data_IF_517992712765
#
_entry.id   IF_517992712765
#
_cell.length_a   1.000
_cell.length_b   1.000
_cell.length_c   1.000
_cell.angle_alpha   90.00
_cell.angle_beta   90.00
_cell.angle_gamma   90.00
#
_symmetry.space_group_name_H-M   'P 1'
#
loop_
_entity.id
_entity.type
_entity.pdbx_description
1 polymer ?
#
# COMPACT_ATOMS: atom_id res chain seq x y z
N UNK A 1 10.22 8.15 -11.85
CA UNK A 1 8.58 8.07 -12.56
C UNK A 1 8.04 8.74 -11.51
N UNK A 2 6.83 9.09 -12.24
CA UNK A 2 5.38 9.02 -11.21
C UNK A 2 5.52 7.97 -10.33
N UNK A 3 4.72 8.00 -9.14
CA UNK A 3 4.42 6.44 -8.25
C UNK A 3 3.18 5.67 -8.82
N UNK A 4 3.21 5.36 -9.20
CA UNK A 4 2.02 4.46 -9.81
C UNK A 4 1.35 3.20 -8.40
N UNK A 5 0.95 3.07 -8.13
CA UNK A 5 0.63 2.71 -7.12
C UNK A 5 -1.43 1.62 -7.33
N UNK A 6 -0.94 0.21 -7.09
CA UNK A 6 -2.71 -0.36 -6.83
C UNK A 6 -3.07 0.24 -5.19
N UNK A 7 -4.30 0.79 -5.39
CA UNK A 7 -4.89 1.05 -4.09
C UNK A 7 -5.99 -0.24 -3.78
N UNK A 8 -6.14 -0.10 -2.27
CA UNK A 8 -6.68 -1.49 -1.66
C UNK A 8 -7.25 -0.79 -0.73
N UNK A 9 -8.09 -1.26 -0.41
CA UNK A 9 -9.05 -0.63 0.91
C UNK A 9 -8.59 -2.01 1.86
N UNK A 10 -8.95 -1.93 3.40
CA UNK A 10 -8.91 -3.25 4.42
C UNK A 10 -9.74 -2.99 5.04
N UNK A 11 -10.14 -4.66 4.97
CA UNK A 11 -11.17 -5.34 6.08
C UNK A 11 -10.57 -6.38 7.04
N UNK A 12 -11.12 -6.12 8.36
CA UNK A 12 -10.29 -6.83 9.46
C UNK A 12 -11.70 -7.55 9.92
N UNK A 13 -12.11 -8.90 9.65
CA UNK A 13 -12.95 -8.78 10.58
C UNK A 13 -12.81 -9.37 12.28
N UNK A 14 -13.09 -8.79 12.80
CA UNK A 14 -13.28 -8.99 14.45
C UNK A 14 -12.67 -10.53 15.20
N UNK A 15 -11.75 -10.30 15.86
CA UNK A 15 -11.09 -11.92 16.02
C UNK A 15 -10.05 -12.50 15.06
N UNK A 16 -9.68 -11.99 14.36
CA UNK A 16 -8.49 -12.16 12.97
C UNK A 16 -7.18 -11.17 13.73
N UNK A 17 -6.26 -12.27 13.56
CA UNK A 17 -4.85 -11.68 14.17
C UNK A 17 -4.41 -10.52 13.11
N UNK A 18 -4.89 -9.77 12.36
CA UNK A 18 -4.41 -8.86 11.30
C UNK A 18 -2.90 -8.08 11.53
N UNK A 19 -1.99 -7.91 11.01
CA UNK A 19 -0.67 -6.95 10.82
C UNK A 19 -0.51 -6.46 9.81
N UNK A 20 -1.76 -5.68 9.62
CA UNK A 20 -1.74 -4.54 7.88
C UNK A 20 -0.47 -4.33 8.03
N UNK A 21 -0.23 -3.44 9.11
CA UNK A 21 1.15 -2.46 8.85
C UNK A 21 2.33 -3.49 8.27
N UNK A 22 2.87 -4.31 8.98
CA UNK A 22 3.75 -5.08 8.51
C UNK A 22 3.71 -5.45 7.27
N UNK A 23 2.12 -6.17 6.86
CA UNK A 23 2.62 -6.84 5.34
C UNK A 23 2.19 -5.64 4.98
N UNK A 24 1.59 -4.60 4.59
CA UNK A 24 2.22 -3.40 3.53
C UNK A 24 3.47 -2.90 3.65
N UNK A 25 3.99 -2.73 4.64
CA UNK A 25 6.00 -2.53 4.50
C UNK A 25 6.69 -3.57 3.71
N UNK A 26 6.07 -5.42 4.33
CA UNK A 26 6.77 -5.98 3.67
C UNK A 26 6.16 -5.84 2.01
N UNK A 27 5.20 -6.13 1.74
CA UNK A 27 4.68 -5.83 0.10
C UNK A 27 5.80 -4.66 -0.51
N UNK A 28 5.45 -3.36 0.01
CA UNK A 28 6.51 -2.24 -0.53
C UNK A 28 7.35 -2.99 -0.52
N UNK A 29 8.17 -3.29 0.55
CA UNK A 29 9.87 -3.78 0.34
C UNK A 29 9.85 -4.47 -0.93
N UNK A 30 8.88 -5.50 -1.60
CA UNK A 30 8.75 -5.53 -2.82
C UNK A 30 8.81 -4.99 -3.74
N UNK A 31 7.37 -4.77 -4.03
CA UNK A 31 6.48 -3.92 -5.58
C UNK A 31 7.59 -2.77 -6.21
N UNK A 32 8.18 -1.92 -4.82
CA UNK A 32 8.87 -0.56 -5.12
C UNK A 32 10.18 -0.57 -5.46
N UNK A 33 11.17 -1.77 -4.81
CA UNK A 33 12.26 -2.01 -5.71
C UNK A 33 12.15 -2.81 -7.12
N UNK A 34 11.47 -3.44 -7.04
CA UNK A 34 11.66 -4.62 -7.59
C UNK A 34 10.74 -4.02 -9.49
N UNK A 35 9.20 -3.03 -9.03
CA UNK A 35 8.64 -2.71 -9.92
C UNK A 35 8.13 -1.26 -10.21
N UNK A 36 9.33 -0.81 -9.36
CA UNK A 36 9.03 0.78 -9.19
C UNK A 36 7.06 1.11 -9.01
N UNK A 37 6.79 0.59 -8.31
CA UNK A 37 5.17 0.47 -7.88
C UNK A 37 4.45 0.62 -6.26
N UNK A 38 3.68 1.22 -6.31
CA UNK A 38 3.41 0.86 -4.62
C UNK A 38 2.07 0.43 -4.03
N UNK A 39 2.07 -0.25 -2.84
CA UNK A 39 1.33 -0.69 -2.79
C UNK A 39 0.24 0.43 -1.57
N UNK A 40 -0.93 0.86 -2.02
CA UNK A 40 -1.52 1.91 -1.48
C UNK A 40 -3.10 1.52 -0.34
N UNK A 41 -2.80 1.25 1.04
CA UNK A 41 -3.95 1.23 1.73
C UNK A 41 -4.73 2.61 1.83
N UNK A 42 -5.96 2.63 1.09
CA UNK A 42 -6.61 4.16 1.11
C UNK A 42 -7.95 3.93 2.52
N UNK A 43 -8.16 3.09 3.06
CA UNK A 43 -9.25 2.59 3.81
C UNK A 43 -9.10 1.47 4.57
N UNK A 44 -9.69 1.52 6.06
CA UNK A 44 -9.46 0.25 6.54
C UNK A 44 -10.62 0.56 7.85
N UNK A 45 -11.22 -0.63 7.94
CA UNK A 45 -12.12 -0.92 8.84
C UNK A 45 -11.91 -2.30 9.59
N UNK A 46 -12.95 -2.35 10.70
CA UNK A 46 -13.02 -3.44 10.94
C UNK A 46 -14.34 -3.75 11.55
N UNK A 47 -14.93 -5.09 11.38
CA UNK A 47 -16.00 -5.60 11.25
C UNK A 47 -16.67 -6.38 11.73
N UNK A 48 -17.38 -6.79 13.08
CA UNK A 48 -17.98 -7.86 13.77
C UNK A 48 -18.72 -8.43 12.40
N UNK A 49 -18.17 -10.00 12.17
CA UNK A 49 -18.98 -10.54 11.61
C UNK A 49 -18.35 -12.06 11.43
N UNK A 50 -18.16 -12.72 13.09
CA UNK A 50 -17.56 -14.01 13.46
C UNK A 50 -17.89 -14.98 12.31
N UNK A 51 -19.09 -15.34 11.64
CA UNK A 51 -19.07 -16.12 10.58
C UNK A 51 -18.59 -15.97 9.61
N UNK A 52 -18.13 -15.22 9.73
CA UNK A 52 -16.91 -15.28 8.34
C UNK A 52 -15.78 -15.06 8.69
N UNK A 53 -15.01 -15.29 9.69
CA UNK A 53 -14.15 -15.85 10.64
C UNK A 53 -12.79 -16.97 9.96
N UNK A 54 -13.45 -18.25 9.83
CA UNK A 54 -13.28 -19.05 8.85
C UNK A 54 -14.03 -19.32 8.17
N UNK A 55 -13.90 -19.25 6.96
CA UNK A 55 -14.52 -19.61 5.61
C UNK A 55 -14.40 -21.34 5.15
N UNK A 56 -15.43 -21.93 4.62
CA UNK A 56 -15.96 -23.20 4.34
C UNK A 56 -15.67 -23.35 2.69
N UNK A 57 -14.21 -22.89 3.11
CA UNK A 57 -13.26 -22.94 1.28
C UNK A 57 -12.55 -24.24 1.27
N UNK A 58 -12.72 -24.77 0.20
CA UNK A 58 -11.59 -26.04 0.05
C UNK A 58 -10.73 -25.53 -1.17
N UNK A 59 -11.21 -24.63 -1.78
CA UNK A 59 -9.78 -24.20 -3.28
C UNK A 59 -9.61 -22.96 -3.48
N UNK A 60 -8.05 -22.64 -3.83
CA UNK A 60 -7.89 -21.68 -3.87
C UNK A 60 -7.56 -21.55 -5.08
N UNK A 61 -8.08 -21.56 -6.51
CA UNK A 61 -7.89 -21.42 -8.08
C UNK A 61 -8.19 -20.71 -8.45
N UNK A 62 -6.99 -19.77 -9.39
CA UNK A 62 -7.96 -18.98 -10.07
C UNK A 62 -8.61 -19.47 -11.53
N UNK A 63 -8.84 -20.69 -11.56
CA UNK A 63 -9.74 -21.04 -12.85
C UNK A 63 -10.34 -22.51 -12.10
N UNK A 64 -12.12 -22.04 -12.22
CA UNK A 64 -12.79 -23.55 -11.89
C UNK A 64 -13.16 -23.10 -9.71
N UNK A 65 -12.78 -22.14 -9.90
CA UNK A 65 -13.55 -21.73 -8.27
C UNK A 65 -14.67 -21.68 -8.11
N UNK A 66 -15.37 -22.35 -6.95
CA UNK A 66 -16.47 -22.23 -6.55
C UNK A 66 -16.51 -21.37 -5.56
N UNK A 67 -17.22 -20.27 -5.70
CA UNK A 67 -17.79 -19.55 -4.35
C UNK A 67 -18.64 -19.68 -3.59
N UNK A 68 -18.25 -20.24 -2.50
CA UNK A 68 -19.20 -20.50 -1.01
C UNK A 68 -19.82 -19.06 -0.77
N UNK A 69 -21.15 -19.40 0.37
CA UNK A 69 -22.04 -18.46 0.36
C UNK A 69 -21.03 -17.09 1.43
N UNK A 70 -20.31 -17.77 2.17
CA UNK A 70 -19.53 -16.95 3.50
C UNK A 70 -18.65 -16.50 2.17
N UNK A 71 -18.25 -16.54 1.31
CA UNK A 71 -16.89 -16.19 0.55
C UNK A 71 -17.67 -15.09 0.07
N UNK A 72 -18.89 -15.01 -0.60
CA UNK A 72 -19.80 -14.48 -1.58
C UNK A 72 -19.89 -13.14 -0.39
N UNK A 73 -20.45 -13.35 0.76
CA UNK A 73 -20.89 -12.34 1.81
C UNK A 73 -19.39 -11.52 2.19
N UNK A 74 -18.44 -12.08 2.77
CA UNK A 74 -17.53 -11.62 2.90
C UNK A 74 -16.94 -10.66 1.87
N UNK A 75 -16.83 -10.95 -0.14
CA UNK A 75 -16.30 -10.09 -0.92
C UNK A 75 -17.33 -8.78 -1.25
N UNK A 76 -18.57 -8.78 -0.50
CA UNK A 76 -19.17 -7.89 -0.82
C UNK A 76 -18.96 -6.42 0.82
N UNK A 77 -17.63 -6.61 1.57
CA UNK A 77 -17.62 -6.05 2.59
C UNK A 77 -16.82 -5.26 1.88
N UNK A 78 -16.66 -3.62 2.46
CA UNK A 78 -15.32 -2.71 2.23
C UNK A 78 -15.88 -2.54 0.41
N UNK A 79 -16.75 -2.22 -0.30
CA UNK A 79 -16.77 -2.41 -1.45
C UNK A 79 -17.00 -0.23 -1.86
N UNK A 80 -17.77 -0.02 -0.44
CA UNK A 80 -17.60 1.54 -0.17
C UNK A 80 -16.21 2.26 0.08
N UNK A 81 -15.37 1.91 0.32
CA UNK A 81 -14.01 2.27 0.95
C UNK A 81 -13.20 2.98 -0.61
N UNK A 82 -13.57 2.92 -1.40
CA UNK A 82 -12.78 3.65 -2.50
C UNK A 82 -11.84 3.26 -3.18
N UNK A 83 -11.92 2.13 -3.11
CA UNK A 83 -10.88 0.86 -4.32
C UNK A 83 -11.48 -0.04 -4.31
N UNK A 84 -10.40 0.08 -5.81
CA UNK A 84 -10.68 -1.45 -7.00
C UNK A 84 -10.53 -2.55 -5.83
N UNK A 85 -9.87 -2.78 -5.21
CA UNK A 85 -9.50 -4.28 -4.50
C UNK A 85 -9.74 -3.98 -3.03
N UNK A 86 -10.45 -4.83 -2.87
CA UNK A 86 -10.41 -5.56 -1.07
C UNK A 86 -9.42 -6.87 -0.71
N UNK A 87 -8.70 -6.13 0.72
CA UNK A 87 -8.03 -7.42 1.33
C UNK A 87 -9.03 -7.62 2.75
N UNK A 88 -9.16 -8.95 2.88
CA UNK A 88 -9.78 -8.88 4.13
C UNK A 88 -8.71 -9.71 4.90
N UNK A 89 -8.70 -9.63 6.38
CA UNK A 89 -7.96 -10.47 7.21
C UNK A 89 -8.86 -11.40 8.14
N UNK A 90 -8.87 -12.41 8.09
CA UNK A 90 -9.85 -13.71 8.55
C UNK A 90 -8.51 -14.66 9.35
N UNK A 91 -9.43 -15.19 10.31
CA UNK A 91 -8.57 -16.62 10.64
C UNK A 91 -8.03 -17.36 9.63
N UNK A 92 -8.90 -17.60 8.85
CA UNK A 92 -8.50 -18.52 7.60
C UNK A 92 -9.45 -19.41 7.26
N UNK A 93 -9.82 -20.51 6.71
CA UNK A 93 -10.41 -21.80 6.36
C UNK A 93 -10.35 -22.73 6.62
N UNK A 94 -11.11 -23.57 6.33
CA UNK A 94 -11.42 -25.26 6.25
C UNK A 94 -10.41 -25.94 5.83
N UNK A 95 -10.18 -25.26 4.69
CA UNK A 95 -8.44 -26.10 3.96
C UNK A 95 -7.59 -26.09 4.67
N UNK A 96 -6.97 -25.37 5.23
CA UNK A 96 -5.92 -24.52 5.82
C UNK A 96 -5.19 -23.59 4.79
N UNK A 97 -5.53 -23.50 3.95
CA UNK A 97 -4.76 -22.20 3.21
C UNK A 97 -4.28 -20.72 4.01
N UNK A 98 -3.24 -20.26 3.68
CA UNK A 98 -2.74 -19.00 4.39
C UNK A 98 -3.49 -17.83 3.86
N UNK A 99 -3.93 -17.85 3.00
CA UNK A 99 -4.59 -16.51 1.98
C UNK A 99 -4.91 -17.32 0.69
N UNK A 100 -6.03 -16.22 0.39
CA UNK A 100 -6.51 -16.70 -1.11
C UNK A 100 -6.64 -15.68 -2.19
N UNK A 101 -6.19 -15.47 -3.43
CA UNK A 101 -6.86 -14.50 -4.02
C UNK A 101 -7.82 -15.13 -5.32
N UNK A 102 -8.38 -15.94 -5.03
CA UNK A 102 -10.04 -16.74 -6.00
C UNK A 102 -10.87 -15.37 -5.03
N UNK A 103 -11.64 -14.73 -5.89
CA UNK A 103 -12.44 -14.14 -6.02
C UNK A 103 -14.21 -13.81 -6.61
N UNK A 104 -15.21 -13.43 -6.72
CA UNK A 104 -16.49 -13.71 -7.15
C UNK A 104 -16.51 -12.25 -8.44
N UNK A 105 -16.76 -12.74 -9.62
CA UNK A 105 -16.63 -12.03 -10.82
C UNK A 105 -17.22 -10.32 -10.69
N UNK A 106 -16.20 -9.16 -10.57
CA UNK A 106 -16.58 -7.86 -10.44
C UNK A 106 -16.39 -7.81 -9.25
N UNK A 107 -15.98 -8.73 -8.19
CA UNK A 107 -15.19 -7.87 -7.15
C UNK A 107 -13.73 -8.90 -6.52
N UNK A 108 -13.21 -7.72 -7.52
CA UNK A 108 -11.47 -8.29 -7.06
C UNK A 108 -10.99 -8.15 -5.64
N UNK A 109 -10.76 -8.97 -5.24
CA UNK A 109 -10.00 -8.91 -3.69
C UNK A 109 -8.91 -10.51 -3.44
N UNK A 110 -8.69 -10.32 -1.93
CA UNK A 110 -7.84 -11.53 -1.56
C UNK A 110 -8.48 -11.14 0.52
N UNK A 111 -8.12 -12.80 0.58
CA UNK A 111 -7.85 -13.14 1.91
C UNK A 111 -6.67 -13.39 2.82
N UNK A 112 -6.08 -13.07 3.53
CA UNK A 112 -5.36 -13.22 4.38
C UNK A 112 -5.57 -13.59 5.86
N UNK A 113 -4.96 -15.08 6.22
CA UNK A 113 -5.35 -15.74 7.43
C UNK A 113 -4.87 -15.35 8.77
N UNK A 114 -4.76 -16.20 9.88
CA UNK A 114 -3.22 -15.72 10.80
C UNK A 114 -2.48 -16.48 11.05
N UNK A 115 -2.51 -17.55 9.65
CA UNK A 115 -1.36 -18.49 9.64
C UNK A 115 -0.28 -17.69 8.45
N UNK A 116 -0.94 -16.28 7.71
CA UNK A 116 0.04 -16.19 6.73
C UNK A 116 1.49 -15.43 7.76
N UNK A 117 2.30 -15.63 6.34
CA UNK A 117 3.05 -14.61 6.68
C UNK A 117 3.19 -13.28 6.06
N UNK A 118 4.22 -12.38 6.43
CA UNK A 118 4.67 -10.87 6.17
C UNK A 118 4.45 -10.64 5.01
N UNK A 119 4.89 -12.08 3.72
CA UNK A 119 4.70 -11.98 1.90
C UNK A 119 3.12 -12.11 1.98
N UNK A 120 2.34 -12.75 2.74
CA UNK A 120 0.98 -13.66 1.92
C UNK A 120 0.05 -12.29 1.30
N UNK A 121 0.45 -10.71 2.16
CA UNK A 121 -0.45 -10.22 1.67
C UNK A 121 -0.17 -9.47 0.25
N UNK A 122 0.90 -9.05 -0.09
CA UNK A 122 1.75 -8.90 -1.33
C UNK A 122 1.56 -10.16 -2.37
N UNK A 123 1.84 -11.69 -1.92
CA UNK A 123 1.69 -12.99 -2.90
C UNK A 123 0.26 -12.80 -3.09
N UNK A 124 -0.88 -12.44 -2.22
CA UNK A 124 -2.21 -12.57 -3.15
C UNK A 124 -2.75 -11.53 -3.59
N UNK A 125 -2.17 -10.35 -3.46
CA UNK A 125 -2.36 -8.79 -4.16
C UNK A 125 -1.90 -9.43 -5.63
N UNK A 126 -0.64 -9.85 -5.71
CA UNK A 126 -0.19 -10.14 -7.39
C UNK A 126 -0.76 -11.12 -8.07
N UNK A 127 -1.63 -12.20 -7.16
CA UNK A 127 -1.96 -12.74 -8.21
C UNK A 127 -3.22 -12.03 -8.73
N UNK A 128 -3.94 -11.37 -7.94
CA UNK A 128 -5.58 -9.98 -8.23
C UNK A 128 -4.61 -9.25 -9.04
N UNK A 129 -3.88 -8.59 -9.10
CA UNK A 129 -3.45 -7.44 -9.99
C UNK A 129 -2.21 -8.61 -11.48
N UNK A 130 -2.49 -8.30 -12.21
CA UNK A 130 -1.78 -8.98 -13.66
C UNK A 130 -1.68 -10.36 -13.65
N UNK A 131 -2.69 -10.70 -12.91
CA UNK A 131 -2.56 -12.49 -13.44
C UNK A 131 -1.64 -13.55 -12.84
N UNK A 132 -0.67 -13.15 -12.01
CA UNK A 132 0.83 -13.82 -11.98
C UNK A 132 0.14 -15.20 -11.11
N UNK A 133 0.51 -16.24 -12.18
CA UNK A 133 0.96 -17.62 -11.44
C UNK A 133 2.04 -18.02 -10.56
N UNK A 134 1.59 -18.82 -9.69
CA UNK A 134 3.05 -19.48 -8.97
C UNK A 134 3.83 -20.16 -9.51
N UNK A 135 5.04 -19.84 -9.18
CA UNK A 135 6.68 -20.20 -9.64
C UNK A 135 6.85 -20.96 -8.93
N UNK A 136 8.55 -21.76 -9.42
CA UNK A 136 8.54 -23.02 -8.55
C UNK A 136 10.15 -22.80 -7.84
N UNK A 137 10.42 -20.95 -8.12
CA UNK A 137 11.86 -20.37 -7.44
C UNK A 137 11.50 -20.04 -6.13
N UNK A 138 11.95 -20.66 -5.08
CA UNK A 138 12.08 -20.04 -3.66
C UNK A 138 12.45 -19.28 -3.67
N UNK A 139 13.24 -17.91 -3.85
CA UNK A 139 13.33 -16.63 -4.01
C UNK A 139 12.45 -15.71 -4.32
N UNK A 140 11.31 -15.93 -5.23
CA UNK A 140 10.40 -15.29 -6.27
C UNK A 140 8.86 -14.78 -5.16
N UNK A 141 8.82 -13.73 -4.89
CA UNK A 141 7.03 -13.50 -4.40
C UNK A 141 5.86 -14.70 -4.35
N UNK A 142 5.85 -15.19 -6.02
CA UNK A 142 4.68 -16.05 -6.32
C UNK A 142 5.14 -17.41 -6.26
N UNK A 143 6.17 -17.91 -4.89
CA UNK A 143 6.56 -19.04 -4.57
C UNK A 143 5.07 -19.91 -3.98
N UNK A 144 4.48 -20.74 -4.32
CA UNK A 144 2.98 -21.17 -3.71
C UNK A 144 3.37 -21.47 -2.14
N UNK A 145 4.21 -21.38 -1.17
CA UNK A 145 4.30 -21.39 0.27
C UNK A 145 5.22 -20.31 0.49
N UNK A 146 4.56 -18.98 0.86
CA UNK A 146 5.04 -18.28 1.02
C UNK A 146 5.72 -18.18 2.38
N UNK A 147 5.48 -19.27 3.56
CA UNK A 147 6.48 -19.71 4.60
C UNK A 147 7.63 -20.39 4.26
N UNK A 148 8.13 -20.72 2.82
CA UNK A 148 9.35 -21.65 2.51
C UNK A 148 10.02 -20.54 1.88
N UNK A 149 10.16 -18.91 1.49
CA UNK A 149 10.60 -18.41 0.62
C UNK A 149 11.32 -18.37 1.41
N UNK A 150 12.99 -18.27 0.64
CA UNK A 150 14.63 -18.49 0.72
C UNK A 150 15.19 -16.82 0.43
N UNK A 151 14.65 -16.71 -0.20
CA UNK A 151 15.39 -14.36 -0.21
C UNK A 151 14.18 -13.63 0.47
N UNK A 152 14.40 -13.39 1.58
CA UNK A 152 13.34 -12.11 2.43
C UNK A 152 14.46 -10.60 2.46
N UNK A 153 13.99 -9.99 1.34
CA UNK A 153 12.28 -9.60 0.41
C UNK A 153 12.83 -10.75 -1.14
N UNK A 154 11.61 -10.99 -1.18
CA UNK A 154 11.70 -12.22 -2.41
C UNK A 154 11.40 -11.37 -4.22
N UNK A 155 12.08 -11.65 -4.75
CA UNK A 155 12.35 -11.30 -5.50
C UNK A 155 10.56 -11.28 -6.71
N UNK A 156 10.72 -10.25 -7.66
CA UNK A 156 9.35 -10.20 -8.62
C UNK A 156 10.18 -10.42 -9.76
N UNK A 157 9.52 -10.67 -11.36
CA UNK A 157 10.30 -10.82 -12.30
C UNK A 157 10.03 -9.45 -12.60
N UNK A 158 10.47 -8.97 -13.90
CA UNK A 158 9.76 -8.13 -15.16
C UNK A 158 8.66 -8.37 -15.74
N UNK A 159 8.65 -9.63 -15.88
CA UNK A 159 7.48 -10.49 -16.83
C UNK A 159 6.08 -9.81 -15.57
N UNK A 160 6.58 -10.76 -14.49
CA UNK A 160 5.20 -10.40 -13.34
C UNK A 160 5.21 -8.79 -12.81
N UNK A 161 6.46 -8.24 -12.73
CA UNK A 161 6.16 -5.90 -12.86
C UNK A 161 5.42 -5.71 -13.93
N UNK A 162 5.87 -6.40 -15.55
CA UNK A 162 4.63 -5.81 -16.89
C UNK A 162 3.42 -6.37 -16.31
N UNK A 163 3.16 -7.40 -16.50
CA UNK A 163 1.78 -7.41 -16.10
C UNK A 163 1.03 -7.03 -15.28
N UNK A 164 1.28 -6.52 -14.01
CA UNK A 164 0.86 -5.56 -12.66
C UNK A 164 0.75 -4.35 -13.42
N UNK A 165 1.89 -3.57 -13.98
CA UNK A 165 1.96 -2.73 -14.31
C UNK A 165 0.57 -2.49 -15.33
N UNK A 166 0.31 -3.60 -16.21
CA UNK A 166 -1.04 -3.32 -17.28
C UNK A 166 -2.34 -3.60 -16.76
N UNK A 167 -2.43 -3.65 -15.18
CA UNK A 167 -3.58 -4.21 -14.69
C UNK A 167 -4.15 -2.52 -14.76
N UNK A 168 -5.91 -2.63 -14.91
CA UNK A 168 -6.26 -1.21 -15.02
C UNK A 168 -6.69 -0.43 -14.09
N UNK A 169 -6.32 -1.42 -12.51
CA UNK A 169 -6.07 -0.55 -11.45
C UNK A 169 -4.83 0.18 -10.67
N UNK A 170 -3.94 0.07 -11.88
CA UNK A 170 -2.83 0.91 -11.16
C UNK A 170 -2.86 1.99 -12.36
N UNK A 171 -2.44 3.29 -11.08
CA UNK A 171 -2.46 4.17 -11.47
C UNK A 171 -1.33 5.34 -10.64
N UNK A 172 -2.03 6.57 -10.93
CA UNK A 172 -1.31 7.56 -10.52
C UNK A 172 -1.73 8.36 -9.10
N UNK A 173 -0.82 7.92 -7.96
CA UNK A 173 -1.45 7.51 -6.86
C UNK A 173 -1.01 9.12 -5.84
N UNK A 174 -1.83 10.05 -6.11
CA UNK A 174 -2.23 10.60 -5.09
C UNK A 174 -2.80 10.81 -3.14
N UNK A 175 -1.85 10.05 -2.88
CA UNK A 175 -2.43 10.67 -1.48
C UNK A 175 -2.64 11.62 -0.32
N UNK A 176 -3.24 11.66 0.42
CA UNK A 176 -3.25 12.40 1.74
C UNK A 176 -3.20 11.76 3.16
N UNK A 177 -2.05 13.22 3.21
CA UNK A 177 -1.88 12.76 5.22
C UNK A 177 -1.99 14.22 6.30
N UNK A 178 -2.97 14.49 7.17
CA UNK A 178 -2.88 15.79 7.83
C UNK A 178 -2.74 15.22 9.31
N UNK A 179 -1.59 15.93 9.74
CA UNK A 179 -1.09 16.23 11.20
C UNK A 179 -0.61 17.45 11.16
N UNK A 180 -0.36 17.57 12.48
CA UNK A 180 0.94 18.62 13.07
C UNK A 180 2.34 19.12 12.52
N UNK A 181 3.04 19.64 11.54
CA UNK A 181 4.45 19.83 11.81
C UNK A 181 5.11 19.34 12.80
N UNK A 182 5.82 18.33 12.53
CA UNK A 182 6.92 17.78 13.66
C UNK A 182 8.39 18.43 13.76
N UNK A 183 8.50 18.60 12.21
CA UNK A 183 10.01 18.88 11.40
C UNK A 183 10.10 19.61 10.67
N UNK A 184 10.49 20.96 9.86
CA UNK A 184 10.75 21.32 8.66
C UNK A 184 12.19 21.80 8.62
N UNK A 185 12.50 21.20 7.25
CA UNK A 185 13.88 21.49 6.83
C UNK A 185 14.13 22.47 5.30
N UNK A 186 14.85 23.23 5.60
CA UNK A 186 15.14 23.72 4.28
C UNK A 186 16.82 23.88 3.87
N UNK A 187 17.06 23.26 2.92
CA UNK A 187 18.62 22.57 2.17
C UNK A 187 19.10 23.49 1.04
N UNK A 188 20.47 23.58 0.49
CA UNK A 188 20.74 23.71 -0.38
C UNK A 188 20.56 22.64 -1.61
N UNK A 189 20.50 23.81 -2.77
CA UNK A 189 19.51 22.68 -3.90
C UNK A 189 20.86 21.49 -4.47
N UNK A 190 20.10 20.35 -4.83
CA UNK A 190 20.21 19.47 -5.10
C UNK A 190 21.43 18.84 -3.98
N UNK A 191 21.25 18.85 -2.86
CA UNK A 191 21.55 17.48 -1.80
C UNK A 191 20.34 16.97 -1.47
N UNK A 192 19.34 16.68 -1.39
CA UNK A 192 18.33 15.84 -1.40
C UNK A 192 17.71 15.48 0.00
N UNK A 193 17.18 14.57 0.60
CA UNK A 193 17.36 13.60 1.73
C UNK A 193 17.04 12.71 1.89
N UNK A 194 17.37 11.91 2.72
CA UNK A 194 17.31 10.36 2.65
C UNK A 194 18.36 9.59 2.74
N UNK A 195 18.10 8.55 3.36
CA UNK A 195 19.45 7.75 2.70
C UNK A 195 19.06 6.84 1.47
N UNK A 196 20.39 6.48 0.73
CA UNK A 196 20.54 6.60 -1.04
C UNK A 196 19.32 5.79 -1.71
N UNK A 197 18.63 4.43 -0.52
CA UNK A 197 17.59 3.34 -1.12
C UNK A 197 16.11 3.97 -0.75
N UNK A 198 15.88 5.34 0.09
CA UNK A 198 14.78 5.95 0.15
C UNK A 198 14.78 7.76 0.53
N UNK A 199 15.72 7.82 -0.93
CA UNK A 199 15.83 9.20 -1.25
C UNK A 199 15.14 10.14 -1.72
N UNK A 200 14.62 11.34 -1.78
CA UNK A 200 14.00 12.51 -2.24
C UNK A 200 14.55 13.63 -2.77
N UNK A 201 14.79 14.59 -3.77
CA UNK A 201 15.35 15.28 -4.62
C UNK A 201 14.69 16.43 -4.13
N UNK A 202 14.54 17.03 -3.27
CA UNK A 202 13.89 17.88 -2.43
C UNK A 202 14.49 19.52 -1.91
N UNK A 203 14.14 20.57 -1.85
CA UNK A 203 14.81 21.65 -0.59
C UNK A 203 13.72 21.77 0.13
N UNK A 204 12.57 21.29 0.65
CA UNK A 204 11.46 21.39 1.83
C UNK A 204 11.09 20.10 2.09
N UNK A 205 11.72 19.92 3.09
CA UNK A 205 11.25 18.77 3.58
C UNK A 205 10.31 18.88 4.77
N UNK A 206 9.31 18.79 5.33
CA UNK A 206 8.25 18.30 6.70
C UNK A 206 7.99 16.67 7.00
N UNK A 207 7.98 16.53 8.31
CA UNK A 207 7.28 15.33 8.64
C UNK A 207 6.01 15.52 9.76
N UNK A 208 5.12 14.84 9.87
CA UNK A 208 3.84 14.94 10.55
C UNK A 208 3.61 13.74 11.82
N UNK A 209 3.38 14.70 12.86
CA UNK A 209 2.92 13.96 14.38
C UNK A 209 2.55 12.38 13.90
N UNK A 210 1.07 12.56 12.89
CA UNK A 210 0.05 11.35 12.86
C UNK A 210 1.19 10.47 11.66
N UNK A 211 2.62 10.57 11.08
CA UNK A 211 3.14 10.16 10.29
C UNK A 211 4.86 10.17 10.52
N UNK A 212 5.05 9.54 11.86
CA UNK A 212 6.60 9.33 12.42
C UNK A 212 7.32 8.81 11.58
N UNK A 213 8.73 9.12 11.06
CA UNK A 213 9.91 9.15 10.66
C UNK A 213 9.40 8.86 9.41
N UNK A 214 8.53 9.84 8.64
CA UNK A 214 7.76 9.52 6.97
C UNK A 214 7.68 11.26 7.07
N UNK A 215 8.93 11.63 5.86
CA UNK A 215 9.55 12.54 5.49
C UNK A 215 8.77 12.96 4.01
N UNK A 216 8.20 14.18 3.95
CA UNK A 216 7.23 14.70 2.77
C UNK A 216 8.18 15.97 2.54
N UNK A 217 8.35 16.12 1.29
CA UNK A 217 9.11 17.32 0.56
C UNK A 217 8.57 17.76 -1.17
N UNK A 218 8.76 18.97 -0.99
CA UNK A 218 8.98 18.89 -2.54
C UNK A 218 9.81 20.28 -3.01
N UNK A 219 10.50 20.64 -3.87
CA UNK A 219 11.51 21.36 -4.44
C UNK A 219 11.24 23.00 -4.78
N UNK A 220 12.01 23.72 -4.60
CA UNK A 220 12.37 25.28 -4.36
C UNK A 220 13.04 25.48 -5.95
N UNK A 221 12.70 24.87 -6.95
CA UNK A 221 13.51 25.15 -8.14
C UNK A 221 13.22 26.69 -8.99
N UNK A 222 13.88 27.48 -9.68
CA UNK A 222 13.19 28.19 -10.55
C UNK A 222 12.95 27.87 -11.43
N UNK A 223 11.20 27.83 -11.67
CA UNK A 223 10.50 27.65 -12.75
C UNK A 223 9.52 28.27 -12.61
N UNK A 224 8.35 28.16 -13.50
CA UNK A 224 7.21 28.60 -13.13
C UNK A 224 6.14 28.50 -12.27
N UNK A 225 6.58 27.13 -11.52
CA UNK A 225 5.64 26.62 -10.35
C UNK A 225 6.50 27.12 -8.40
N UNK A 226 7.37 27.89 -8.92
CA UNK A 226 8.00 28.50 -7.62
C UNK A 226 6.88 29.25 -6.76
N UNK A 227 5.97 29.84 -7.38
CA UNK A 227 5.38 31.13 -6.70
C UNK A 227 4.83 29.63 -5.98
N UNK A 228 3.87 28.75 -6.16
CA UNK A 228 3.27 27.86 -5.44
C UNK A 228 3.97 27.39 -4.22
N UNK A 229 4.88 27.01 -4.77
CA UNK A 229 5.91 26.07 -3.91
C UNK A 229 6.22 27.10 -2.49
N UNK A 230 6.67 28.15 -2.92
CA UNK A 230 7.10 29.75 -1.87
C UNK A 230 5.56 29.52 -1.30
N UNK A 231 4.28 29.45 -1.67
CA UNK A 231 2.95 29.47 -0.96
C UNK A 231 2.88 28.48 0.34
N UNK A 232 3.40 27.10 -0.30
CA UNK A 232 2.92 25.87 0.62
C UNK A 232 4.76 25.94 1.75
N UNK A 233 5.21 26.21 1.50
CA UNK A 233 6.44 26.47 2.20
C UNK A 233 6.38 27.67 3.46
N UNK A 234 5.21 28.74 3.31
CA UNK A 234 5.18 29.75 4.17
C UNK A 234 3.89 29.35 4.95
N UNK A 235 3.33 28.63 4.26
CA UNK A 235 1.82 27.87 5.12
C UNK A 235 2.69 26.79 6.16
N UNK A 236 3.70 26.04 5.86
CA UNK A 236 4.08 25.17 6.52
C UNK A 236 4.95 25.41 7.49
N UNK A 237 5.48 26.52 7.27
CA UNK A 237 6.62 27.36 8.42
C UNK A 237 5.34 28.13 9.08
N UNK A 238 4.28 28.53 8.61
CA UNK A 238 2.85 28.98 9.72
C UNK A 238 2.88 28.14 10.72
N UNK A 239 2.63 26.34 9.89
CA UNK A 239 1.53 25.71 10.59
C UNK A 239 2.83 25.28 11.97
N UNK A 240 4.19 25.15 11.71
CA UNK A 240 4.94 24.32 12.39
C UNK A 240 5.01 25.99 13.44
N UNK A 241 4.98 27.05 13.42
CA UNK A 241 5.49 28.20 14.18
C UNK A 241 4.47 28.17 15.34
N UNK A 242 3.24 27.70 14.75
CA UNK A 242 1.52 28.10 15.34
C UNK A 242 1.52 26.86 15.63
N UNK A 243 1.81 25.89 15.35
CA UNK A 243 1.67 24.41 16.58
C UNK A 243 0.02 24.00 15.92
N UNK A 244 -0.34 23.87 13.94
CA UNK A 244 -1.41 23.78 13.84
C UNK A 244 -1.13 22.86 12.56
N UNK A 245 -2.74 21.94 12.56
CA UNK A 245 -2.71 20.88 11.56
C UNK A 245 -2.72 21.09 9.81
N UNK A 246 -1.86 21.10 8.93
CA UNK A 246 -1.95 20.36 7.53
C UNK A 246 -2.60 19.44 7.08
N UNK A 247 -2.65 19.50 5.79
CA UNK A 247 -3.02 18.81 4.77
C UNK A 247 -2.23 18.40 4.13
N UNK A 248 -1.21 17.26 3.80
CA UNK A 248 -0.87 17.26 2.34
C UNK A 248 -1.53 16.38 1.33
N UNK A 249 -1.63 16.67 0.46
CA UNK A 249 -1.62 15.73 -0.95
C UNK A 249 0.20 15.62 -1.63
N UNK A 250 -0.09 14.05 -1.90
CA UNK A 250 1.71 13.85 -1.71
C UNK A 250 1.43 12.92 -2.95
N UNK A 251 3.07 12.71 -3.51
CA UNK A 251 2.72 10.77 -4.34
C UNK A 251 4.05 10.57 -3.42
N UNK A 252 4.16 9.20 -3.05
CA UNK A 252 5.17 8.33 -2.49
C UNK A 252 6.21 7.88 -3.30
N UNK A 253 6.85 8.13 -2.86
CA UNK A 253 8.29 7.72 -4.12
C UNK A 253 9.32 6.99 -3.22
N UNK A 254 9.36 6.56 -2.20
CA UNK A 254 10.07 5.60 -1.21
C UNK A 254 9.55 4.88 0.02
N UNK A 255 10.15 4.55 0.50
CA UNK A 255 9.47 3.56 1.90
C UNK A 255 9.02 4.19 3.09
N UNK A 256 9.53 5.62 3.31
CA UNK A 256 9.43 6.64 3.86
C UNK A 256 9.11 8.10 3.08
N UNK A 257 9.63 7.86 1.92
CA UNK A 257 9.79 9.40 1.67
C UNK A 257 8.51 9.83 0.16
N UNK A 258 8.25 11.18 0.74
CA UNK A 258 7.36 11.10 -0.57
C UNK A 258 7.00 13.06 -0.94
N UNK A 259 6.76 13.13 -2.69
CA UNK A 259 7.02 14.51 -2.38
C UNK A 259 5.45 14.75 -3.19
N UNK A 260 5.70 16.24 -2.20
CA UNK A 260 4.16 17.20 -1.66
C UNK A 260 3.96 17.73 -3.32
N UNK A 261 2.72 17.45 -3.48
CA UNK A 261 1.95 18.39 -4.59
C UNK A 261 1.41 19.69 -4.19
N UNK A 262 0.74 19.51 -3.15
CA UNK A 262 -0.22 20.55 -2.22
C UNK A 262 -0.41 20.43 -0.98
N UNK A 263 -0.39 21.66 -0.18
CA UNK A 263 -0.21 21.42 1.51
C UNK A 263 -1.42 22.66 1.34
N UNK A 264 -2.57 22.43 2.30
CA UNK A 264 -3.14 23.24 2.99
C UNK A 264 -3.15 23.03 4.76
N UNK A 265 -3.73 23.89 4.81
CA UNK A 265 -4.20 24.70 6.17
C UNK A 265 -5.59 23.99 6.55
N UNK A 266 -5.94 23.34 7.81
CA UNK A 266 -6.69 23.04 8.54
C UNK A 266 -7.43 23.59 9.39
N UNK A 267 -8.82 23.99 9.45
CA UNK A 267 -9.21 24.60 10.92
C UNK A 267 -9.31 24.52 11.94
#
# INVERSE_FOLDING_TARGET
MAGECVRVAVVVIDGANANVNRDLDAGNQVYLPECGMWIAVVARTTVDRPDLLVLDQTDCLANGHEVSDEEDELFDLGRDLGADIVAYYIQGDTAGFRGCAAHPPGRRGFWVGDTATQWTFAHELTHVVGDNGHVGNTDNLMFRNTGRITNPPPDLTDDQCARIRRDEVMGDCVLAAQGRPTFLRVHDRGTGFGPPDDHIDVEAVVELDSRPDEFFGFQMRDDKELPARQGMLDLLRSAFEHDTPVRLDYRRTGLTTGVVLRAADLP
#
